data_IF_701383278375
#
_entry.id   IF_701383278375
#
_cell.length_a   1.000
_cell.length_b   1.000
_cell.length_c   1.000
_cell.angle_alpha   90.00
_cell.angle_beta   90.00
_cell.angle_gamma   90.00
#
_symmetry.space_group_name_H-M   'P 1'
#
loop_
_entity.id
_entity.type
_entity.pdbx_description
1 polymer ?
#
# COMPACT_ATOMS: atom_id res chain seq x y z
N UNK A 1 7.86 -0.59 7.27
CA UNK A 1 8.11 0.48 6.45
C UNK A 1 8.38 2.01 7.51
N UNK A 2 9.13 2.53 6.29
CA UNK A 2 8.97 3.98 6.96
C UNK A 2 7.81 5.05 6.98
N UNK A 3 7.13 5.87 7.85
CA UNK A 3 6.32 6.14 7.97
C UNK A 3 6.18 7.82 7.63
N UNK A 4 5.84 8.57 7.02
CA UNK A 4 5.93 9.81 6.70
C UNK A 4 4.73 10.96 6.85
N UNK A 5 4.56 11.36 7.81
CA UNK A 5 3.32 12.17 7.84
C UNK A 5 3.10 13.57 7.99
N UNK A 6 1.61 13.71 7.29
CA UNK A 6 1.59 15.15 6.62
C UNK A 6 0.32 16.03 7.20
N UNK A 7 0.06 16.60 8.34
CA UNK A 7 -1.09 17.18 8.17
C UNK A 7 -1.85 18.57 7.51
N UNK A 8 -2.82 19.12 7.58
CA UNK A 8 -3.12 20.13 7.26
C UNK A 8 -4.22 20.54 7.09
N UNK A 9 -4.54 21.75 8.30
CA UNK A 9 -5.53 22.37 9.26
C UNK A 9 -5.96 21.40 10.15
N UNK A 10 -4.84 20.87 10.66
CA UNK A 10 -5.17 19.51 11.60
C UNK A 10 -4.03 19.48 12.80
N UNK A 11 -4.03 19.56 13.43
CA UNK A 11 -2.80 19.33 14.98
C UNK A 11 -2.82 17.55 14.57
N UNK A 12 -1.50 17.30 14.32
CA UNK A 12 -1.14 15.82 14.86
C UNK A 12 -1.06 15.59 16.20
N UNK A 13 -2.13 15.29 16.72
CA UNK A 13 -2.06 14.91 18.38
C UNK A 13 -1.32 13.36 18.30
N UNK A 14 -0.32 12.79 19.56
CA UNK A 14 0.06 11.72 19.61
C UNK A 14 -1.14 10.10 19.45
N UNK A 15 -2.34 10.77 19.98
CA UNK A 15 -2.91 9.50 19.66
C UNK A 15 -3.84 9.44 17.96
N UNK A 16 -3.48 10.23 17.11
CA UNK A 16 -3.75 10.15 15.75
C UNK A 16 -2.32 9.71 15.06
N UNK A 17 -1.31 10.10 15.65
CA UNK A 17 0.07 9.51 15.36
C UNK A 17 -0.11 7.79 15.17
N UNK A 18 -0.42 7.82 16.18
CA UNK A 18 0.00 6.53 17.08
C UNK A 18 -1.20 5.19 15.97
N UNK A 19 -1.85 5.64 16.16
CA UNK A 19 -3.09 4.71 15.01
C UNK A 19 -2.64 4.80 14.09
N UNK A 20 -2.41 5.86 13.42
CA UNK A 20 -1.41 5.69 11.96
C UNK A 20 -0.60 4.91 11.55
N UNK A 21 0.71 5.28 12.96
CA UNK A 21 1.58 4.28 12.78
C UNK A 21 1.13 2.67 12.85
N UNK A 22 0.08 2.79 13.79
CA UNK A 22 -0.32 0.92 13.89
C UNK A 22 -0.70 0.86 12.96
N UNK A 23 -1.95 1.42 12.33
CA UNK A 23 -2.55 0.73 11.34
C UNK A 23 -1.94 0.34 10.11
N UNK A 24 -0.70 1.77 9.96
CA UNK A 24 0.13 1.06 8.24
C UNK A 24 1.00 0.25 8.65
N UNK A 25 1.26 -0.23 9.83
CA UNK A 25 2.65 -1.05 10.25
C UNK A 25 1.72 -2.44 9.95
N UNK A 26 0.44 -2.69 10.07
CA UNK A 26 -0.22 -4.01 9.77
C UNK A 26 0.01 -4.35 8.98
N UNK A 27 -0.40 -3.55 7.87
CA UNK A 27 0.23 -3.57 6.04
C UNK A 27 1.62 -4.42 5.68
N UNK A 28 2.60 -4.70 6.10
CA UNK A 28 4.09 -4.73 6.15
C UNK A 28 3.63 -6.24 6.23
N UNK A 29 2.86 -7.17 6.31
CA UNK A 29 2.60 -8.16 5.92
C UNK A 29 1.88 -8.76 4.79
N UNK A 30 1.64 -7.71 3.77
CA UNK A 30 1.29 -8.01 2.38
C UNK A 30 2.31 -7.42 1.15
N UNK A 31 3.49 -6.72 1.76
CA UNK A 31 4.24 -6.40 1.41
C UNK A 31 5.56 -7.45 1.24
N UNK A 32 5.51 -7.78 -0.32
CA UNK A 32 6.64 -8.64 -0.52
C UNK A 32 8.39 -8.24 -0.13
N UNK A 33 9.09 -8.17 0.96
CA UNK A 33 10.46 -7.46 1.01
C UNK A 33 10.63 -6.91 1.50
N UNK A 34 9.66 -6.12 2.42
CA UNK A 34 9.77 -4.97 3.36
C UNK A 34 11.04 -4.51 3.76
N UNK A 35 11.68 -3.24 3.20
CA UNK A 35 12.59 -2.96 3.65
C UNK A 35 13.02 -1.76 3.80
N UNK A 36 14.06 -1.20 4.34
CA UNK A 36 14.32 0.44 4.39
C UNK A 36 13.75 1.27 2.90
N UNK A 37 13.59 0.65 1.92
CA UNK A 37 13.20 1.33 0.74
C UNK A 37 11.83 1.85 0.80
N UNK A 38 10.94 0.68 1.20
CA UNK A 38 9.58 0.86 1.36
C UNK A 38 9.55 2.72 2.45
N UNK A 39 8.29 3.04 1.49
CA UNK A 39 7.89 4.21 2.58
C UNK A 39 6.87 4.39 1.95
N UNK A 40 5.59 5.27 3.18
CA UNK A 40 4.37 5.35 3.23
C UNK A 40 4.66 7.05 3.74
N UNK A 41 3.47 7.55 2.73
CA UNK A 41 3.22 8.90 3.16
C UNK A 41 2.00 9.16 3.34
N UNK A 42 1.87 9.52 4.29
CA UNK A 42 0.52 9.63 4.77
C UNK A 42 -0.18 11.32 5.19
N UNK A 43 -0.85 11.56 4.52
CA UNK A 43 -1.34 12.82 4.48
C UNK A 43 -3.32 12.70 5.88
N UNK A 44 -3.21 14.01 6.61
CA UNK A 44 -4.70 13.65 7.29
C UNK A 44 -5.01 15.09 7.13
N UNK A 45 -5.98 15.26 6.97
CA UNK A 45 -6.72 16.86 6.77
C UNK A 45 -7.76 17.43 7.35
N UNK A 46 -8.25 18.24 7.88
CA UNK A 46 -9.43 19.08 8.12
C UNK A 46 -10.03 19.65 6.99
N UNK A 47 -10.81 19.41 6.16
CA UNK A 47 -11.64 20.21 4.97
C UNK A 47 -12.66 20.80 5.89
N UNK A 48 -13.12 21.93 5.71
CA UNK A 48 -14.49 22.86 6.04
C UNK A 48 -14.89 23.61 4.14
N UNK A 49 -16.08 22.35 4.29
CA UNK A 49 -16.80 23.18 3.41
C UNK A 49 -17.66 23.97 3.25
N UNK A 50 -17.62 25.61 2.76
CA UNK A 50 -18.89 26.31 3.31
C UNK A 50 -20.64 26.36 2.65
N UNK A 51 -20.64 24.97 2.29
CA UNK A 51 -21.88 24.82 1.84
C UNK A 51 -22.61 23.68 2.94
N UNK A 52 -22.03 23.02 3.53
CA UNK A 52 -22.26 22.05 3.70
C UNK A 52 -21.76 22.05 6.01
N UNK A 53 -22.83 21.81 6.75
CA UNK A 53 -22.73 21.53 8.22
C UNK A 53 -21.96 21.04 8.22
N UNK A 54 -20.76 20.78 9.35
CA UNK A 54 -19.53 19.72 9.75
C UNK A 54 -18.26 19.42 9.21
N UNK A 55 -17.97 19.30 10.12
CA UNK A 55 -16.10 18.78 10.17
C UNK A 55 -16.33 17.72 8.99
N UNK A 56 -15.12 17.73 7.86
CA UNK A 56 -15.12 16.12 7.35
C UNK A 56 -13.05 16.37 7.08
N UNK A 57 -12.88 15.04 7.51
CA UNK A 57 -11.73 14.47 7.69
C UNK A 57 -11.27 14.03 6.43
N UNK A 58 -9.99 14.30 5.99
CA UNK A 58 -9.30 13.54 4.78
C UNK A 58 -8.37 12.67 5.60
N UNK A 59 -8.22 11.86 4.87
CA UNK A 59 -7.21 11.06 5.06
C UNK A 59 -6.67 10.30 3.87
N UNK A 60 -5.34 10.34 3.41
CA UNK A 60 -4.84 9.92 2.02
C UNK A 60 -3.53 9.25 2.59
N UNK A 61 -2.75 8.05 1.58
CA UNK A 61 -1.95 7.24 1.95
C UNK A 61 -1.11 6.90 0.26
N UNK A 62 0.16 7.06 0.55
CA UNK A 62 0.70 6.86 -1.10
C UNK A 62 1.98 5.72 -0.43
N UNK A 63 1.95 4.72 -0.62
CA UNK A 63 2.73 3.18 -0.01
C UNK A 63 3.86 3.21 -1.64
N UNK A 64 5.21 3.61 -1.79
CA UNK A 64 5.65 3.32 -2.04
C UNK A 64 6.54 1.62 -2.55
N UNK A 65 6.15 1.16 -3.73
CA UNK A 65 6.35 -0.12 -3.51
C UNK A 65 7.31 -0.35 -4.61
N UNK A 66 8.03 -1.36 -5.21
CA UNK A 66 8.84 -1.90 -5.82
C UNK A 66 8.08 -1.95 -7.58
N UNK A 67 8.28 -1.02 -8.33
CA UNK A 67 7.23 -1.11 -9.34
C UNK A 67 5.87 -0.29 -9.55
N UNK A 68 5.56 0.36 -8.41
CA UNK A 68 4.71 1.21 -8.67
C UNK A 68 4.18 1.92 -6.86
N UNK A 69 3.37 2.56 -7.08
CA UNK A 69 2.40 3.45 -6.13
C UNK A 69 1.01 3.19 -5.58
N UNK A 70 0.74 2.12 -4.32
CA UNK A 70 0.17 1.86 -3.81
C UNK A 70 -1.20 3.10 -3.53
N UNK A 71 -2.12 3.80 -3.46
CA UNK A 71 -2.58 5.07 -2.98
C UNK A 71 -4.19 4.77 -2.50
N UNK A 72 -4.68 5.02 -1.64
CA UNK A 72 -6.41 5.38 -1.06
C UNK A 72 -6.46 6.94 -0.47
N UNK A 73 -7.75 7.32 -0.58
CA UNK A 73 -8.05 8.13 0.30
C UNK A 73 -9.57 8.20 0.86
N UNK A 74 -9.68 8.95 1.76
CA UNK A 74 -11.17 8.64 1.97
C UNK A 74 -11.78 9.83 2.97
N UNK A 75 -12.73 10.55 2.63
CA UNK A 75 -12.96 11.66 3.33
C UNK A 75 -14.40 11.23 4.06
N UNK A 76 -14.73 11.58 5.54
CA UNK A 76 -15.43 11.19 6.80
C UNK A 76 -15.64 12.38 7.71
N UNK A 77 -16.36 11.94 8.31
CA UNK A 77 -16.89 12.76 9.97
C UNK A 77 -15.77 12.66 10.98
N UNK A 78 -15.08 11.57 10.42
CA UNK A 78 -14.02 11.01 12.11
C UNK A 78 -13.06 11.15 11.56
N UNK A 79 -11.89 11.53 11.93
CA UNK A 79 -10.33 11.19 11.48
C UNK A 79 -10.29 9.58 11.40
N UNK A 80 -10.43 9.05 12.77
CA UNK A 80 -10.27 7.58 12.61
C UNK A 80 -10.98 6.95 11.38
N UNK A 81 -11.95 6.90 10.91
CA UNK A 81 -12.51 6.46 10.59
C UNK A 81 -12.06 6.25 9.31
N UNK A 82 -11.98 7.63 9.09
CA UNK A 82 -11.07 7.86 7.37
C UNK A 82 -10.02 7.37 7.28
N UNK A 83 -8.85 6.84 8.32
CA UNK A 83 -7.73 6.27 8.68
C UNK A 83 -7.69 4.84 8.68
N UNK A 84 -9.02 4.36 9.27
CA UNK A 84 -9.25 2.62 8.95
C UNK A 84 -10.25 2.58 7.49
N UNK A 85 -10.31 3.36 7.06
CA UNK A 85 -10.66 3.31 5.27
C UNK A 85 -9.34 3.16 4.69
N UNK A 86 -8.97 4.21 4.74
CA UNK A 86 -7.39 4.38 4.06
C UNK A 86 -6.79 3.00 4.20
N UNK A 87 -6.67 2.27 5.18
CA UNK A 87 -6.02 1.19 5.80
C UNK A 87 -6.66 -0.10 5.02
N UNK A 88 -7.99 -0.29 4.92
CA UNK A 88 -8.86 -1.36 4.64
C UNK A 88 -8.57 -0.97 3.26
N UNK A 89 -8.41 -0.04 2.33
CA UNK A 89 -8.20 -0.06 1.18
C UNK A 89 -6.86 -0.39 0.50
N UNK A 90 -6.06 0.31 1.19
CA UNK A 90 -4.52 -0.59 1.22
C UNK A 90 -3.96 -1.64 0.97
N UNK A 91 -5.06 -2.34 2.31
CA UNK A 91 -4.96 -3.94 2.25
C UNK A 91 -5.25 -4.51 1.56
N UNK A 92 -6.29 -3.99 0.59
CA UNK A 92 -7.25 -4.64 -0.42
C UNK A 92 -6.08 -4.19 -1.91
N UNK A 93 -5.67 -3.77 -2.32
CA UNK A 93 -4.63 -2.99 -2.99
C UNK A 93 -3.00 -3.42 -2.86
N UNK A 94 -2.94 -4.20 -1.80
CA UNK A 94 -1.61 -4.64 -1.24
C UNK A 94 -1.78 -5.87 -1.81
N UNK A 95 -2.86 -6.56 -1.06
CA UNK A 95 -3.14 -8.29 -1.50
C UNK A 95 -3.16 -8.23 -3.07
N UNK A 96 -3.92 -7.71 -3.54
CA UNK A 96 -3.59 -7.22 -5.30
C UNK A 96 -2.19 -7.58 -6.02
N UNK A 97 -1.43 -6.49 -5.11
CA UNK A 97 -0.15 -6.65 -6.13
C UNK A 97 0.84 -7.42 -5.38
N UNK A 98 1.15 -8.17 -4.19
CA UNK A 98 1.29 -9.61 -4.09
C UNK A 98 0.83 -10.48 -5.02
N UNK A 99 -0.19 -10.56 -5.17
CA UNK A 99 -0.85 -11.84 -6.13
C UNK A 99 -0.17 -11.87 -7.10
N UNK A 100 -0.25 -10.27 -7.95
CA UNK A 100 0.51 -10.04 -9.41
C UNK A 100 1.77 -10.71 -9.36
N UNK A 101 2.88 -10.21 -8.64
CA UNK A 101 4.34 -10.55 -8.22
C UNK A 101 4.40 -11.99 -7.89
N UNK A 102 3.68 -12.74 -7.15
CA UNK A 102 3.76 -13.42 -7.44
C UNK A 102 3.27 -14.59 -8.84
N UNK A 103 2.01 -14.19 -9.49
CA UNK A 103 2.11 -14.65 -10.46
C UNK A 103 2.98 -14.24 -11.81
N UNK A 104 4.04 -13.08 -11.84
CA UNK A 104 4.83 -12.86 -12.69
C UNK A 104 6.31 -13.87 -12.43
N UNK A 105 6.18 -13.75 -11.24
CA UNK A 105 7.48 -14.26 -10.90
C UNK A 105 7.23 -15.95 -11.06
N UNK A 106 6.28 -16.44 -11.33
CA UNK A 106 5.78 -18.38 -11.26
C UNK A 106 6.18 -18.30 -13.33
N UNK A 107 5.46 -17.30 -14.17
CA UNK A 107 5.45 -17.06 -15.31
C UNK A 107 6.97 -16.98 -15.81
N UNK A 108 7.76 -16.30 -14.89
CA UNK A 108 9.32 -16.40 -15.55
C UNK A 108 9.83 -17.81 -14.95
N UNK A 109 9.21 -18.46 -13.97
CA UNK A 109 9.92 -19.99 -14.04
C UNK A 109 9.68 -21.01 -14.94
N UNK A 110 8.34 -20.70 -15.16
CA UNK A 110 7.82 -21.83 -16.14
C UNK A 110 8.29 -21.72 -17.32
N UNK A 111 8.77 -20.29 -17.94
CA UNK A 111 9.77 -20.24 -19.19
C UNK A 111 10.68 -20.59 -19.01
N UNK A 112 11.55 -20.42 -18.02
CA UNK A 112 13.02 -20.94 -17.66
C UNK A 112 12.39 -22.59 -17.71
N UNK A 113 11.89 -23.64 -17.43
CA UNK A 113 12.06 -24.79 -17.00
C UNK A 113 11.25 -24.50 -17.82
N UNK A 114 10.42 -24.54 -18.89
CA UNK A 114 10.06 -24.86 -20.30
C UNK A 114 11.60 -24.92 -21.43
N UNK A 115 12.27 -23.86 -21.71
CA UNK A 115 13.66 -23.75 -22.29
C UNK A 115 14.67 -24.72 -22.20
N UNK A 116 14.54 -25.07 -20.39
CA UNK A 116 15.94 -25.83 -19.96
C UNK A 116 15.11 -27.18 -20.42
N UNK A 117 13.93 -27.98 -20.54
CA UNK A 117 13.26 -28.79 -20.92
C UNK A 117 13.63 -29.12 -23.05
N UNK A 118 13.24 -28.16 -23.23
CA UNK A 118 13.74 -27.78 -24.71
C UNK A 118 15.29 -27.97 -25.39
N UNK A 119 15.92 -27.61 -24.36
CA UNK A 119 17.26 -27.70 -24.44
C UNK A 119 17.81 -29.66 -23.84
N UNK A 120 17.17 -29.80 -23.21
CA UNK A 120 17.33 -31.31 -23.06
C UNK A 120 17.20 -32.37 -23.80
N UNK A 121 15.72 -32.10 -24.46
CA UNK A 121 15.56 -32.69 -25.66
C UNK A 121 16.70 -32.68 -26.61
N UNK A 122 16.63 -31.74 -27.17
CA UNK A 122 17.51 -31.54 -28.21
C UNK A 122 18.91 -32.40 -28.42
N UNK A 123 19.34 -32.14 -26.66
CA UNK A 123 20.22 -33.06 -26.71
C UNK A 123 20.61 -34.19 -26.95
N UNK A 124 19.20 -34.91 -26.13
CA UNK A 124 18.89 -36.34 -26.21
C UNK A 124 18.88 -36.86 -28.05
N UNK A 125 18.30 -36.15 -29.15
CA UNK A 125 18.20 -36.73 -30.17
C UNK A 125 19.47 -36.47 -31.31
N UNK A 126 20.54 -36.20 -30.27
CA UNK A 126 21.96 -36.34 -31.67
C UNK A 126 22.42 -37.53 -30.42
#
# INVERSE_FOLDING_TARGET
>A
MKVTIKTTNLKLTPGIKKVIEEKIATLDKFIPHVDASIEAFVEVALETRHHKKGKIYYAEANIKVPGGIVRSEAREKDIYRAINEIKDELQRLLKKYKKRKIVKRERVIRKKMGLTLFLEKSRKIN
#
